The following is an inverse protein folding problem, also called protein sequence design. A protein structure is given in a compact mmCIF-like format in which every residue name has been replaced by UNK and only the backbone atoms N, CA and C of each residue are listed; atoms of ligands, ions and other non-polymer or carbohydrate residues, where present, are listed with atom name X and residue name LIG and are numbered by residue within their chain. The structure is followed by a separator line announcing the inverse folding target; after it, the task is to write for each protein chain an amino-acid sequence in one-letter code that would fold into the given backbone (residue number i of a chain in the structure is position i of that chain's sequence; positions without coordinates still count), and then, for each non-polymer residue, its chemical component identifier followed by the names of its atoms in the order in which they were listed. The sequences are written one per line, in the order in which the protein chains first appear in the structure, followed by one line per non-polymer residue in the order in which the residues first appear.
data_IF_259163034886
#
_entry.id   IF_259163034886
#
_cell.length_a   1.000
_cell.length_b   1.000
_cell.length_c   1.000
_cell.angle_alpha   90.00
_cell.angle_beta   90.00
_cell.angle_gamma   90.00
#
_symmetry.space_group_name_H-M   'P 1'
#
loop_
_entity.id
_entity.type
_entity.pdbx_description
1 polymer ?
#
# COMPACT_ATOMS: atom_id res chain seq x y z
N UNK A 1 11.33 18.14 31.34
CA UNK A 1 10.48 16.74 32.18
C UNK A 1 9.21 16.27 31.76
N UNK A 2 9.45 15.78 30.33
CA UNK A 2 8.41 15.73 29.47
C UNK A 2 8.08 14.21 29.71
N UNK A 3 7.00 13.65 30.73
CA UNK A 3 6.19 12.65 30.46
C UNK A 3 6.67 10.86 30.26
N UNK A 4 7.64 10.22 31.36
CA UNK A 4 7.62 9.41 31.63
C UNK A 4 6.14 8.62 32.01
N UNK A 5 4.71 9.33 32.30
CA UNK A 5 3.95 8.80 32.67
C UNK A 5 3.10 8.34 31.44
N UNK A 6 2.86 9.27 30.40
CA UNK A 6 2.37 9.42 28.99
C UNK A 6 2.61 8.06 28.43
N UNK A 7 4.40 7.42 28.49
CA UNK A 7 4.57 6.70 28.04
C UNK A 7 4.05 5.16 28.46
N UNK A 8 3.85 5.19 29.97
CA UNK A 8 3.57 4.25 30.45
C UNK A 8 2.23 3.89 29.98
N UNK A 9 1.30 4.88 29.86
CA UNK A 9 0.01 4.95 29.78
C UNK A 9 -0.68 4.64 28.47
N UNK A 10 0.47 5.22 27.66
CA UNK A 10 0.33 4.81 26.25
C UNK A 10 0.64 3.47 25.70
N UNK A 11 1.51 3.01 26.35
CA UNK A 11 2.02 1.19 26.86
C UNK A 11 0.82 0.48 27.03
N UNK A 12 0.15 0.68 28.28
CA UNK A 12 -1.05 -0.22 28.51
C UNK A 12 -2.52 0.29 27.82
N UNK A 13 -2.30 1.39 27.12
CA UNK A 13 -3.65 1.13 26.60
C UNK A 13 -3.64 0.49 25.08
N UNK A 14 -2.27 0.64 24.28
CA UNK A 14 -1.40 -0.56 23.06
C UNK A 14 -1.94 -1.93 23.77
N UNK A 15 -1.77 -2.09 24.64
CA UNK A 15 -1.85 -3.53 24.83
C UNK A 15 -2.83 -4.04 25.17
N UNK A 16 -4.34 -3.27 25.78
CA UNK A 16 -5.71 -3.66 25.94
C UNK A 16 -5.82 -3.67 24.13
N UNK A 17 -5.42 -2.80 23.38
CA UNK A 17 -6.19 -2.86 22.03
C UNK A 17 -5.42 -3.98 21.38
N UNK A 18 -4.28 -4.40 21.77
CA UNK A 18 -3.63 -5.21 20.87
C UNK A 18 -4.98 -6.96 21.61
N UNK A 19 -4.80 -6.51 22.51
CA UNK A 19 -5.50 -8.27 23.15
C UNK A 19 -7.24 -8.34 22.56
N UNK A 20 -7.57 -6.94 22.63
CA UNK A 20 -8.77 -7.03 21.64
C UNK A 20 -8.75 -7.07 19.93
N UNK A 21 -7.40 -6.88 19.08
CA UNK A 21 -7.65 -6.87 18.18
C UNK A 21 -7.10 -8.95 18.11
N UNK A 22 -7.02 -9.30 18.84
CA UNK A 22 -6.03 -10.86 19.15
C UNK A 22 -7.81 -11.74 18.88
N UNK A 23 -8.68 -10.94 20.04
CA UNK A 23 -10.10 -11.54 20.16
C UNK A 23 -10.77 -12.26 18.27
N UNK A 24 -10.23 -10.89 17.96
CA UNK A 24 -10.88 -10.60 16.17
C UNK A 24 -10.67 -11.80 15.21
N UNK A 25 -9.80 -12.87 15.76
CA UNK A 25 -9.22 -13.90 15.03
C UNK A 25 -9.72 -15.36 15.25
N UNK A 26 -10.68 -15.04 16.28
CA UNK A 26 -11.51 -15.97 16.77
C UNK A 26 -13.17 -15.59 16.90
N UNK A 27 -14.00 -15.51 17.86
CA UNK A 27 -15.22 -15.33 17.67
C UNK A 27 -16.11 -13.72 17.96
N UNK A 28 -14.83 -12.97 18.46
CA UNK A 28 -15.74 -11.89 18.39
C UNK A 28 -16.02 -10.96 17.33
N UNK A 29 -17.24 -10.33 17.22
CA UNK A 29 -18.12 -9.71 16.24
C UNK A 29 -18.29 -8.46 16.99
N UNK A 30 -17.27 -6.93 16.98
CA UNK A 30 -17.84 -6.14 17.27
C UNK A 30 -18.51 -5.07 16.37
N UNK A 31 -19.36 -4.44 17.72
CA UNK A 31 -19.96 -3.51 17.01
C UNK A 31 -19.50 -2.17 16.87
N UNK A 32 -19.82 -1.34 15.85
CA UNK A 32 -19.39 0.13 15.26
C UNK A 32 -18.85 0.77 16.66
N UNK A 33 -19.91 0.92 17.19
CA UNK A 33 -19.69 1.29 18.42
C UNK A 33 -18.55 0.94 19.89
N UNK A 34 -18.56 -0.42 19.97
CA UNK A 34 -17.33 -0.77 20.57
C UNK A 34 -16.19 -0.58 19.56
N UNK A 35 -15.77 -0.58 18.50
CA UNK A 35 -14.57 -0.53 18.00
C UNK A 35 -14.35 1.20 17.85
N UNK A 36 -15.31 1.82 18.16
CA UNK A 36 -14.89 3.71 18.06
C UNK A 36 -14.71 3.50 19.63
N UNK A 37 -15.28 3.23 20.47
CA UNK A 37 -14.60 2.86 21.96
C UNK A 37 -13.19 2.22 22.42
N UNK A 38 -12.93 1.38 21.61
CA UNK A 38 -11.85 0.98 21.39
C UNK A 38 -10.55 1.54 20.77
N UNK A 39 -10.42 2.28 19.12
CA UNK A 39 -9.87 2.74 17.82
C UNK A 39 -9.86 4.00 17.90
N UNK A 40 -10.75 4.88 18.39
CA UNK A 40 -11.20 5.87 18.32
C UNK A 40 -10.28 7.10 18.61
N UNK A 41 -9.31 6.78 19.76
CA UNK A 41 -8.08 7.49 20.05
C UNK A 41 -6.74 7.77 19.08
N UNK A 42 -6.73 6.29 18.23
CA UNK A 42 -5.74 5.93 17.48
C UNK A 42 -6.35 6.15 15.83
N UNK A 43 -7.51 6.09 16.03
CA UNK A 43 -7.93 6.56 14.26
C UNK A 43 -9.13 7.65 14.76
N UNK A 44 -8.84 8.65 14.66
CA UNK A 44 -9.65 10.08 14.95
C UNK A 44 -11.16 10.20 13.98
N UNK A 45 -10.51 9.79 12.63
CA UNK A 45 -11.40 10.34 11.80
C UNK A 45 -12.55 9.03 12.09
N UNK A 46 -12.56 7.74 12.94
CA UNK A 46 -13.84 6.87 13.45
C UNK A 46 -14.49 7.94 13.97
N UNK A 47 -14.40 8.70 14.65
CA UNK A 47 -15.22 9.80 15.28
C UNK A 47 -16.37 10.39 14.60
N UNK A 48 -15.70 10.88 13.22
CA UNK A 48 -16.34 11.53 12.37
C UNK A 48 -17.39 10.87 11.50
N UNK A 49 -17.64 9.75 11.42
CA UNK A 49 -18.38 8.85 10.70
C UNK A 49 -19.54 8.83 11.07
N UNK A 50 -20.41 9.72 11.63
CA UNK A 50 -21.32 9.98 12.22
C UNK A 50 -22.05 11.46 11.37
N UNK A 51 -20.84 12.54 11.53
CA UNK A 51 -21.37 13.21 11.06
C UNK A 51 -21.02 13.66 9.58
N UNK A 52 -20.29 12.23 8.76
CA UNK A 52 -19.85 12.29 7.42
C UNK A 52 -20.90 11.65 6.51
N UNK A 53 -21.91 12.94 5.92
CA UNK A 53 -23.12 12.95 4.74
C UNK A 53 -22.74 11.78 3.82
N UNK A 54 -23.25 10.76 3.38
CA UNK A 54 -23.64 9.82 1.89
C UNK A 54 -24.77 10.65 1.13
N UNK A 55 -24.44 10.38 -0.08
CA UNK A 55 -25.71 10.68 -1.08
C UNK A 55 -26.66 9.73 -0.81
N UNK A 56 -28.11 9.87 -0.35
CA UNK A 56 -29.01 9.00 0.43
C UNK A 56 -29.53 8.27 -1.35
N UNK A 57 -29.66 8.66 -2.20
CA UNK A 57 -29.82 7.85 -3.47
C UNK A 57 -29.19 6.29 -3.58
N UNK A 58 -27.98 6.05 -2.95
CA UNK A 58 -27.09 5.37 -2.60
C UNK A 58 -26.84 4.63 -1.79
N UNK A 59 -27.02 5.57 -0.52
CA UNK A 59 -26.53 5.08 0.76
C UNK A 59 -28.20 5.85 1.95
N UNK A 60 -29.30 5.22 1.45
CA UNK A 60 -30.30 5.53 2.28
C UNK A 60 -30.22 5.30 3.54
N UNK A 61 -29.65 4.27 4.38
CA UNK A 61 -29.22 4.13 5.68
C UNK A 61 -28.85 4.82 5.94
N UNK A 62 -28.57 6.06 6.07
CA UNK A 62 -28.03 7.30 6.10
C UNK A 62 -26.20 7.43 6.12
N UNK A 63 -25.97 7.92 7.71
CA UNK A 63 -24.26 8.06 7.56
C UNK A 63 -22.91 7.03 7.40
N UNK A 64 -22.33 7.51 7.41
CA UNK A 64 -20.90 6.42 7.07
C UNK A 64 -20.89 5.58 8.36
N UNK A 65 -21.51 5.87 9.95
CA UNK A 65 -21.06 5.38 11.06
C UNK A 65 -22.45 4.47 10.88
N UNK A 66 -23.51 4.80 10.31
CA UNK A 66 -24.95 4.09 10.64
C UNK A 66 -24.08 2.50 9.30
N UNK A 67 -23.71 2.87 8.18
CA UNK A 67 -23.67 2.41 6.82
C UNK A 67 -22.63 1.16 7.74
N UNK A 68 -21.38 1.75 8.16
CA UNK A 68 -20.19 0.75 8.50
C UNK A 68 -20.86 -0.77 9.42
N UNK A 69 -21.62 -0.28 10.48
CA UNK A 69 -22.06 -0.50 11.26
C UNK A 69 -23.38 -2.37 10.69
N UNK A 70 -23.52 -1.53 9.61
CA UNK A 70 -24.75 -2.43 9.26
C UNK A 70 -23.38 -3.34 7.52
N UNK A 71 -22.91 -3.00 7.29
CA UNK A 71 -21.29 -3.91 6.74
C UNK A 71 -20.65 -4.85 7.50
N UNK A 72 -20.35 -4.74 8.85
CA UNK A 72 -20.12 -5.33 10.02
C UNK A 72 -21.01 -6.44 10.12
N UNK A 73 -22.32 -6.19 10.32
CA UNK A 73 -23.16 -6.90 10.56
C UNK A 73 -23.18 -7.89 9.37
N UNK A 74 -23.21 -7.72 8.16
CA UNK A 74 -23.65 -8.35 6.85
C UNK A 74 -22.62 -9.15 7.29
N UNK A 75 -21.44 -8.49 7.59
CA UNK A 75 -20.06 -9.43 7.23
C UNK A 75 -19.80 -10.50 8.19
N UNK A 76 -20.05 -10.14 9.55
CA UNK A 76 -20.49 -12.05 9.99
C UNK A 76 -21.62 -12.73 10.02
N UNK A 77 -22.59 -12.87 9.20
CA UNK A 77 -23.40 -13.49 8.86
C UNK A 77 -22.92 -13.65 7.46
N UNK A 78 -22.00 -13.93 7.02
CA UNK A 78 -20.92 -14.21 5.88
C UNK A 78 -19.70 -15.12 6.43
N UNK A 79 -19.19 -14.10 7.57
CA UNK A 79 -18.17 -14.97 8.36
C UNK A 79 -18.74 -16.68 8.94
N UNK A 80 -20.54 -16.62 9.54
CA UNK A 80 -20.65 -17.27 10.29
C UNK A 80 -21.36 -18.56 9.27
N UNK A 81 -21.47 -18.24 7.81
CA UNK A 81 -21.75 -19.17 6.54
C UNK A 81 -20.79 -18.94 5.71
N UNK A 82 -21.29 -18.67 4.45
CA UNK A 82 -20.30 -18.90 3.44
C UNK A 82 -18.36 -18.48 3.29
N UNK A 83 -18.19 -17.50 4.49
CA UNK A 83 -16.99 -17.00 4.55
C UNK A 83 -16.60 -18.22 5.47
N UNK A 84 -17.20 -19.06 6.51
CA UNK A 84 -16.68 -19.32 8.00
C UNK A 84 -15.06 -20.34 7.44
N UNK A 85 -14.70 -20.48 6.65
CA UNK A 85 -13.12 -20.92 6.45
C UNK A 85 -12.23 -19.74 7.17
N UNK A 86 -12.77 -18.88 6.88
CA UNK A 86 -11.98 -17.91 6.62
C UNK A 86 -11.88 -17.21 8.60
N UNK A 87 -10.50 -17.83 9.06
CA UNK A 87 -10.59 -17.98 10.64
C UNK A 87 -9.16 -17.48 10.42
N UNK A 88 -8.52 -16.88 11.95
CA UNK A 88 -7.44 -16.09 12.36
C UNK A 88 -7.30 -15.34 12.19
N UNK A 89 -6.00 -14.65 11.38
CA UNK A 89 -5.64 -13.35 10.99
C UNK A 89 -6.18 -12.89 9.64
N UNK A 90 -6.10 -13.80 8.91
CA UNK A 90 -7.40 -13.77 7.25
C UNK A 90 -8.66 -12.93 7.90
N UNK A 91 -9.42 -13.94 8.73
CA UNK A 91 -11.17 -12.92 9.56
C UNK A 91 -10.83 -11.40 10.19
N UNK A 92 -9.64 -11.57 10.96
CA UNK A 92 -9.02 -10.17 11.83
C UNK A 92 -9.04 -9.32 10.74
N UNK A 93 -8.14 -9.38 9.66
CA UNK A 93 -8.06 -8.84 8.41
C UNK A 93 -9.17 -8.32 7.49
N UNK A 94 -10.24 -8.90 7.16
CA UNK A 94 -11.24 -8.58 7.04
C UNK A 94 -11.75 -7.40 7.42
N UNK A 95 -12.59 -8.12 8.92
CA UNK A 95 -13.15 -7.34 9.81
C UNK A 95 -12.93 -5.64 10.05
N UNK A 96 -11.51 -5.48 10.29
CA UNK A 96 -10.66 -4.50 10.11
C UNK A 96 -10.88 -3.55 9.01
N UNK A 97 -10.81 -4.25 7.74
CA UNK A 97 -11.32 -3.97 6.81
C UNK A 97 -13.11 -3.28 6.12
N UNK A 98 -13.49 -4.06 6.63
CA UNK A 98 -15.11 -3.54 7.13
C UNK A 98 -15.19 -2.40 7.68
N UNK A 99 -14.66 -2.36 9.18
CA UNK A 99 -14.69 -0.80 10.04
C UNK A 99 -13.96 0.04 9.24
N UNK A 100 -12.79 -0.11 8.13
CA UNK A 100 -12.22 1.13 7.66
C UNK A 100 -12.05 1.26 6.26
N UNK A 101 -12.72 0.72 5.57
CA UNK A 101 -13.17 0.85 4.12
C UNK A 101 -13.45 2.62 3.11
N UNK A 102 -13.78 3.21 4.09
CA UNK A 102 -14.52 4.32 4.80
C UNK A 102 -13.39 5.15 5.64
N UNK A 103 -12.42 4.91 5.87
CA UNK A 103 -12.03 5.69 7.40
C UNK A 103 -11.59 6.89 6.77
N UNK A 104 -11.43 7.34 5.26
CA UNK A 104 -11.26 8.79 4.64
C UNK A 104 -12.30 9.83 4.18
N UNK A 105 -13.45 8.86 4.18
CA UNK A 105 -14.57 9.71 3.87
C UNK A 105 -14.94 10.78 4.43
N UNK A 106 -14.62 11.15 5.69
CA UNK A 106 -14.86 12.40 6.76
C UNK A 106 -13.79 13.19 5.91
N UNK A 107 -12.80 13.12 5.18
CA UNK A 107 -11.82 14.40 5.03
C UNK A 107 -12.22 14.21 3.43
N UNK A 108 -12.90 13.59 2.56
CA UNK A 108 -12.79 13.49 1.53
C UNK A 108 -14.51 14.00 0.70
N UNK A 109 -15.48 13.80 1.51
CA UNK A 109 -16.88 13.75 1.60
C UNK A 109 -17.09 15.43 1.21
N UNK A 110 -17.36 15.35 -0.54
CA UNK A 110 -17.55 17.09 -1.32
C UNK A 110 -19.00 17.28 -1.48
N UNK A 111 -19.68 18.28 -2.21
CA UNK A 111 -21.19 18.22 -3.32
C UNK A 111 -20.32 18.17 -4.26
N UNK A 112 -20.63 17.70 -5.61
CA UNK A 112 -20.09 18.26 -6.77
C UNK A 112 -21.47 18.00 -7.67
N UNK A 113 -21.40 18.80 -8.89
CA UNK A 113 -22.03 18.49 -9.75
C UNK A 113 -22.09 17.15 -10.43
N UNK A 114 -22.99 16.19 -10.28
CA UNK A 114 -22.91 14.63 -11.36
C UNK A 114 -24.13 14.75 -12.03
N UNK A 115 -24.20 14.27 -13.02
CA UNK A 115 -25.31 14.39 -14.18
C UNK A 115 -26.16 15.43 -13.89
N UNK A 116 -25.76 16.91 -13.36
CA UNK A 116 -26.95 17.62 -13.70
C UNK A 116 -27.50 18.31 -12.06
N UNK A 117 -26.65 17.02 -11.44
CA UNK A 117 -27.65 17.29 -9.95
C UNK A 117 -26.19 17.40 -8.74
N UNK A 118 -26.90 18.33 -7.92
CA UNK A 118 -25.59 18.41 -6.55
C UNK A 118 -25.72 16.89 -5.37
N UNK A 119 -24.78 16.36 -5.62
CA UNK A 119 -24.32 14.90 -5.07
C UNK A 119 -23.50 14.69 -4.32
N UNK A 120 -23.13 14.32 -2.78
CA UNK A 120 -22.34 13.83 -2.13
C UNK A 120 -21.66 13.00 -2.76
N UNK A 121 -20.20 13.26 -2.58
CA UNK A 121 -18.83 12.34 -3.42
C UNK A 121 -18.08 12.32 -2.31
N UNK A 122 -17.30 10.84 -2.22
CA UNK A 122 -16.05 11.03 -1.56
C UNK A 122 -14.90 10.66 -2.54
N UNK A 123 -14.51 11.11 -3.33
CA UNK A 123 -13.35 11.05 -4.68
C UNK A 123 -12.03 10.47 -3.80
N UNK A 124 -11.31 9.75 -4.12
CA UNK A 124 -10.45 9.33 -4.11
C UNK A 124 -10.32 8.83 -2.38
N UNK A 125 -11.04 8.48 -1.63
CA UNK A 125 -11.65 8.11 -0.35
C UNK A 125 -10.47 6.76 0.00
N UNK A 126 -10.32 5.68 -1.25
CA UNK A 126 -10.00 4.35 -0.82
C UNK A 126 -8.27 4.66 -1.06
N UNK A 127 -8.01 5.20 -1.41
CA UNK A 127 -6.27 5.66 -1.58
C UNK A 127 -6.40 6.74 -0.36
N UNK A 128 -6.89 7.78 -0.16
CA UNK A 128 -6.10 8.47 1.22
C UNK A 128 -6.19 7.82 2.39
N UNK A 129 -7.76 7.32 2.42
CA UNK A 129 -7.45 5.73 3.58
C UNK A 129 -6.14 4.81 3.79
N UNK A 130 -6.24 4.52 2.51
CA UNK A 130 -5.06 3.15 2.76
C UNK A 130 -3.45 3.92 2.90
N UNK A 131 -3.44 5.31 2.45
CA UNK A 131 -2.14 6.47 3.03
C UNK A 131 -1.99 6.67 4.76
N UNK A 132 -3.27 6.77 4.68
CA UNK A 132 -3.93 7.22 5.97
C UNK A 132 -3.14 6.27 7.41
N UNK A 133 -3.92 5.10 6.78
CA UNK A 133 -4.11 3.96 7.73
C UNK A 133 -2.54 3.23 8.40
N UNK A 134 -1.42 3.55 7.06
CA UNK A 134 0.03 2.77 7.34
C UNK A 134 0.54 2.94 8.91
N UNK A 135 0.45 4.49 9.21
CA UNK A 135 1.07 4.62 10.70
C UNK A 135 0.41 4.52 11.45
N UNK A 136 -1.04 4.28 11.53
CA UNK A 136 -2.07 4.17 12.70
C UNK A 136 -1.98 2.97 12.78
N UNK A 137 -1.64 1.61 11.73
CA UNK A 137 -1.38 0.28 12.04
C UNK A 137 -0.65 -0.19 12.88
N UNK A 138 0.68 0.57 12.32
CA UNK A 138 2.04 0.44 12.90
C UNK A 138 2.36 0.13 14.30
N UNK A 139 1.63 1.37 15.78
CA UNK A 139 1.87 1.15 16.92
C UNK A 139 1.13 -0.22 17.42
N UNK A 140 0.49 -0.89 16.89
CA UNK A 140 -0.21 -2.01 17.31
C UNK A 140 0.78 -3.17 17.10
N UNK A 141 1.64 -3.25 16.21
CA UNK A 141 2.61 -4.59 15.95
C UNK A 141 2.25 -5.39 15.75
N UNK A 142 1.42 -5.27 14.88
CA UNK A 142 0.36 -6.09 13.72
C UNK A 142 1.47 -7.22 12.90
N UNK A 143 1.05 -8.39 13.13
CA UNK A 143 1.70 -9.56 11.62
C UNK A 143 1.90 -8.41 10.16
N UNK A 144 2.57 -8.37 9.36
CA UNK A 144 3.22 -7.45 8.80
C UNK A 144 2.19 -8.11 7.30
N UNK A 145 1.70 -8.91 7.27
CA UNK A 145 0.91 -9.77 6.56
C UNK A 145 -0.65 -9.33 6.93
N UNK A 146 -1.00 -9.14 8.30
CA UNK A 146 -2.16 -8.25 8.47
C UNK A 146 -2.85 -6.80 8.51
N UNK A 147 -1.55 -6.08 8.55
CA UNK A 147 -1.40 -4.60 8.14
C UNK A 147 -1.36 -4.31 6.64
N UNK A 148 -0.37 -5.29 5.92
CA UNK A 148 -0.88 -5.18 4.62
C UNK A 148 -2.04 -5.51 4.09
N UNK A 149 -2.33 -6.49 4.39
CA UNK A 149 -3.94 -6.92 4.01
C UNK A 149 -5.23 -5.51 4.28
N UNK A 150 -5.03 -4.93 5.28
CA UNK A 150 -6.31 -4.11 5.56
C UNK A 150 -5.83 -2.90 4.86
N UNK A 151 -4.36 -2.00 4.45
CA UNK A 151 -4.10 -1.32 3.48
C UNK A 151 -4.58 -1.84 2.11
N UNK A 152 -4.72 -2.71 1.68
CA UNK A 152 -5.03 -3.14 0.13
C UNK A 152 -6.34 -3.45 0.39
N UNK A 153 -7.15 -4.12 1.34
CA UNK A 153 -8.73 -4.09 1.34
C UNK A 153 -9.04 -2.69 1.31
N UNK A 154 -8.99 -2.19 2.32
CA UNK A 154 -9.62 -0.54 2.22
C UNK A 154 -9.36 0.27 1.00
N UNK A 155 -8.01 -0.21 0.20
CA UNK A 155 -7.32 0.48 -0.87
C UNK A 155 -7.81 0.24 -1.92
N UNK A 156 -8.24 -0.97 -2.11
CA UNK A 156 -8.56 -1.37 -3.77
C UNK A 156 -10.23 -1.88 -3.31
N UNK A 157 -11.38 -1.78 -2.59
CA UNK A 157 -12.65 -2.55 -2.11
C UNK A 157 -13.43 -1.70 -3.09
N UNK A 158 -13.33 -1.01 -3.66
CA UNK A 158 -14.37 -0.79 -5.11
C UNK A 158 -14.28 -1.22 -6.30
N UNK A 159 -12.62 -2.09 -6.47
CA UNK A 159 -12.58 -2.26 -7.37
C UNK A 159 -13.09 -3.33 -7.75
N UNK A 160 -13.47 -4.03 -7.72
CA UNK A 160 -13.91 -6.22 -7.60
C UNK A 160 -15.25 -5.46 -8.91
N UNK A 161 -15.99 -4.48 -8.30
CA UNK A 161 -17.10 -3.64 -9.55
C UNK A 161 -16.97 -3.48 -10.43
N UNK A 162 -15.88 -2.52 -10.25
CA UNK A 162 -15.14 -1.65 -11.79
C UNK A 162 -14.25 -2.51 -12.65
N UNK A 163 -14.09 -3.45 -12.29
CA UNK A 163 -13.79 -4.44 -13.31
C UNK A 163 -14.40 -5.22 -14.15
N UNK A 164 -15.84 -5.49 -13.57
CA UNK A 164 -16.73 -6.44 -14.12
C UNK A 164 -17.34 -5.12 -14.78
N UNK A 165 -18.17 -4.13 -14.22
CA UNK A 165 -18.82 -2.63 -15.01
C UNK A 165 -18.02 -2.56 -16.58
N UNK A 166 -16.63 -1.97 -16.39
CA UNK A 166 -15.32 -1.60 -17.58
C UNK A 166 -15.51 -3.13 -18.21
N UNK A 167 -15.61 -4.11 -18.18
CA UNK A 167 -15.24 -5.18 -18.97
C UNK A 167 -13.60 -5.56 -19.11
N UNK A 168 -13.15 -5.35 -17.79
CA UNK A 168 -11.80 -5.43 -17.58
C UNK A 168 -11.42 -6.80 -17.95
N UNK A 169 -9.93 -6.53 -19.08
CA UNK A 169 -9.30 -7.86 -19.25
C UNK A 169 -8.46 -8.47 -18.15
N UNK A 170 -8.15 -9.92 -17.79
CA UNK A 170 -7.02 -10.34 -16.82
C UNK A 170 -5.80 -9.94 -16.75
N UNK A 171 -5.56 -8.90 -17.54
CA UNK A 171 -4.63 -8.48 -16.86
C UNK A 171 -5.14 -7.20 -15.89
N UNK A 172 -5.86 -6.47 -15.59
CA UNK A 172 -6.29 -6.00 -14.71
C UNK A 172 -6.50 -7.00 -13.20
N UNK A 173 -7.40 -8.27 -13.75
CA UNK A 173 -7.29 -8.88 -12.46
C UNK A 173 -6.16 -9.26 -11.69
N UNK A 174 -5.07 -9.91 -12.88
CA UNK A 174 -3.49 -9.69 -11.92
C UNK A 174 -2.98 -8.81 -11.78
N UNK A 175 -3.29 -7.44 -11.85
CA UNK A 175 -2.82 -6.37 -11.06
C UNK A 175 -3.79 -6.09 -9.34
N UNK A 176 -4.96 -6.59 -10.02
CA UNK A 176 -5.30 -6.31 -8.67
C UNK A 176 -5.08 -7.39 -7.25
N UNK A 177 -4.76 -8.87 -8.13
CA UNK A 177 -4.16 -10.40 -6.83
C UNK A 177 -2.86 -9.87 -6.59
N UNK A 178 -2.27 -8.89 -7.49
CA UNK A 178 -0.87 -8.79 -6.71
C UNK A 178 -0.74 -8.02 -5.57
N UNK A 179 -1.50 -7.38 -5.59
CA UNK A 179 -2.22 -6.45 -4.10
C UNK A 179 -2.90 -6.83 -2.81
N UNK A 180 -4.00 -7.61 -3.29
CA UNK A 180 -4.95 -7.97 -2.29
C UNK A 180 -4.99 -9.65 -2.37
N UNK A 181 -5.19 -10.30 -1.84
CA UNK A 181 -6.74 -11.98 -1.50
C UNK A 181 -7.98 -11.30 -2.30
N UNK A 182 -8.00 -12.07 -3.54
CA UNK A 182 -9.05 -11.85 -4.32
C UNK A 182 -10.28 -12.32 -3.35
N UNK A 183 -10.12 -13.24 -2.46
CA UNK A 183 -11.69 -14.06 -1.71
C UNK A 183 -12.08 -12.79 -0.91
N UNK A 184 -10.60 -12.33 0.06
CA UNK A 184 -10.92 -10.66 0.80
C UNK A 184 -11.59 -10.12 0.47
N UNK A 185 -11.06 -9.14 -0.94
CA UNK A 185 -11.63 -8.14 -1.30
C UNK A 185 -13.09 -8.54 -1.65
N UNK A 186 -13.58 -9.84 -2.29
CA UNK A 186 -15.04 -10.56 -2.84
C UNK A 186 -15.55 -10.21 -1.46
N UNK A 187 -15.25 -10.41 -0.19
CA UNK A 187 -16.58 -10.88 1.01
C UNK A 187 -16.37 -9.19 1.32
N UNK A 188 -15.24 -8.83 1.65
CA UNK A 188 -15.69 -7.33 1.71
C UNK A 188 -16.07 -6.37 1.16
N UNK A 189 -16.74 -6.19 -0.30
CA UNK A 189 -17.45 -5.92 -1.43
C UNK A 189 -18.59 -6.64 -1.39
N UNK A 190 -18.61 -7.45 -1.10
CA UNK A 190 -19.99 -8.26 -0.65
C UNK A 190 -20.60 -7.88 0.79
N UNK A 191 -19.75 -7.83 1.54
CA UNK A 191 -20.46 -6.64 2.54
C UNK A 191 -20.85 -5.74 2.54
N UNK A 192 -20.06 -4.94 2.14
CA UNK A 192 -20.36 -3.37 1.49
C UNK A 192 -21.68 -3.47 0.77
N UNK A 193 -22.06 -4.29 0.16
CA UNK A 193 -23.28 -4.13 -0.59
C UNK A 193 -24.45 -4.26 0.03
N UNK A 194 -24.46 -5.86 0.85
CA UNK A 194 -25.47 -6.44 1.83
C UNK A 194 -25.64 -5.34 3.16
N UNK A 195 -24.86 -4.64 3.30
CA UNK A 195 -25.23 -3.79 4.58
C UNK A 195 -25.44 -2.40 3.67
N UNK A 196 -26.07 -2.02 2.73
CA UNK A 196 -26.40 -0.88 2.40
C UNK A 196 -27.84 -0.74 1.86
N UNK A 197 -28.46 0.02 2.31
CA UNK A 197 -30.18 0.21 1.35
C UNK A 197 -29.82 1.32 -0.22
N UNK A 198 -30.03 0.60 -0.94
CA UNK A 198 -30.48 1.28 -2.45
C UNK A 198 -31.16 0.44 -3.93
N UNK A 199 -31.35 0.94 -4.76
CA UNK A 199 -32.11 0.74 -5.37
C UNK A 199 -32.43 -0.75 -6.30
N UNK A 200 -30.27 0.30 -6.75
CA UNK A 200 -29.66 -1.16 -7.88
C UNK A 200 -29.22 -2.28 -6.93
N UNK A 201 -29.54 -2.45 -5.47
CA UNK A 201 -28.47 -3.19 -4.53
C UNK A 201 -28.61 -5.02 -5.27
N UNK A 202 -29.65 -5.08 -6.05
CA UNK A 202 -29.25 -6.57 -6.19
C UNK A 202 -28.63 -6.78 -7.97
N UNK A 203 -28.41 -5.77 -8.81
CA UNK A 203 -27.22 -6.11 -9.76
C UNK A 203 -26.05 -5.88 -8.99
N UNK A 204 -26.14 -4.65 -7.87
CA UNK A 204 -24.89 -4.55 -7.72
C UNK A 204 -24.29 -5.80 -7.02
N UNK A 205 -24.62 -7.22 -6.53
CA UNK A 205 -24.42 -8.23 -6.16
C UNK A 205 -24.29 -8.90 -7.16
N UNK A 206 -25.00 -9.24 -8.54
CA UNK A 206 -24.67 -10.19 -9.42
C UNK A 206 -23.53 -9.49 -10.03
N UNK A 207 -22.90 -8.43 -10.11
CA UNK A 207 -21.14 -7.77 -10.66
C UNK A 207 -20.86 -8.68 -9.69
N UNK A 208 -20.72 -8.37 -8.44
CA UNK A 208 -19.73 -9.51 -7.13
C UNK A 208 -19.71 -10.64 -7.82
N UNK A 209 -20.90 -11.54 -7.89
CA UNK A 209 -20.76 -12.96 -8.31
C UNK A 209 -19.97 -12.77 -9.83
N UNK A 210 -20.25 -12.18 -10.66
CA UNK A 210 -19.27 -12.02 -12.00
C UNK A 210 -18.13 -11.88 -11.51
N UNK A 211 -17.80 -10.87 -10.81
CA UNK A 211 -16.13 -11.26 -10.32
C UNK A 211 -15.53 -11.77 -9.69
N UNK A 212 -16.54 -13.17 -9.04
CA UNK A 212 -15.79 -14.04 -8.30
C UNK A 212 -15.46 -15.04 -9.25
N UNK A 213 -17.24 -15.17 -10.23
CA UNK A 213 -16.62 -16.25 -11.34
C UNK A 213 -15.59 -16.33 -12.36
N UNK A 214 -15.05 -15.20 -12.86
CA UNK A 214 -14.10 -14.50 -13.87
C UNK A 214 -12.96 -14.83 -12.65
N UNK A 215 -12.35 -14.61 -11.53
CA UNK A 215 -11.39 -14.93 -11.15
C UNK A 215 -10.94 -16.01 -10.90
N UNK A 216 -12.44 -17.00 -10.83
CA UNK A 216 -11.89 -18.54 -10.75
C UNK A 216 -11.67 -19.14 -11.96
N UNK A 217 -12.23 -18.50 -13.07
CA UNK A 217 -12.10 -18.72 -14.32
C UNK A 217 -10.70 -18.50 -14.68
N UNK A 218 -9.86 -17.35 -14.35
CA UNK A 218 -8.57 -16.67 -14.14
C UNK A 218 -7.61 -17.82 -13.12
N UNK A 219 -7.86 -18.41 -12.30
CA UNK A 219 -6.98 -18.97 -11.60
C UNK A 219 -6.23 -18.25 -10.18
N UNK A 220 -6.86 -17.01 -9.88
CA UNK A 220 -6.70 -15.94 -9.19
C UNK A 220 -7.43 -16.31 -8.28
N UNK A 221 -8.69 -17.24 -7.56
CA UNK A 221 -8.79 -17.12 -6.33
C UNK A 221 -8.15 -17.80 -5.46
N UNK A 222 -8.21 -17.67 -4.49
CA UNK A 222 -7.11 -18.55 -3.13
C UNK A 222 -5.80 -18.76 -4.07
N UNK A 223 -5.47 -18.13 -5.03
CA UNK A 223 -3.82 -18.41 -5.94
C UNK A 223 -3.22 -17.22 -5.65
N UNK A 224 -1.99 -17.43 -5.87
CA UNK A 224 -0.81 -16.51 -5.91
C UNK A 224 -1.22 -15.97 -7.26
N UNK A 225 -1.03 -14.54 -7.80
CA UNK A 225 -0.92 -14.91 -9.51
C UNK A 225 0.65 -14.63 -9.97
N UNK A 226 0.55 -15.57 -10.72
CA UNK A 226 1.57 -15.50 -12.23
C UNK A 226 2.77 -16.58 -11.71
N UNK A 227 2.10 -17.55 -10.59
CA UNK A 227 2.99 -18.87 -9.75
C UNK A 227 3.38 -19.55 -11.02
N UNK A 228 2.48 -20.54 -11.32
CA UNK A 228 2.90 -21.32 -12.33
C UNK A 228 3.50 -21.02 -13.70
N UNK A 229 2.95 -20.03 -14.16
CA UNK A 229 3.36 -18.99 -15.60
C UNK A 229 5.12 -18.72 -15.64
N UNK A 230 5.17 -18.12 -14.29
CA UNK A 230 6.88 -17.65 -13.89
C UNK A 230 7.69 -18.97 -13.57
N UNK A 231 7.49 -20.44 -13.24
CA UNK A 231 7.71 -21.65 -12.92
C UNK A 231 8.41 -22.05 -14.54
N UNK A 232 7.77 -21.75 -15.28
CA UNK A 232 7.79 -22.20 -16.84
C UNK A 232 9.55 -21.16 -17.58
N UNK A 233 9.20 -20.07 -17.29
CA UNK A 233 10.30 -19.10 -17.17
C UNK A 233 11.42 -19.40 -16.47
N UNK A 234 11.19 -19.57 -15.17
CA UNK A 234 12.46 -20.26 -14.56
C UNK A 234 13.26 -21.35 -14.48
N UNK A 235 12.92 -22.25 -15.60
CA UNK A 235 13.48 -22.98 -16.04
C UNK A 235 14.46 -22.56 -17.04
N UNK A 236 14.84 -21.88 -18.01
CA UNK A 236 15.66 -20.82 -19.08
C UNK A 236 16.07 -20.42 -18.74
N UNK A 237 16.05 -19.41 -17.37
CA UNK A 237 17.24 -18.43 -16.98
C UNK A 237 17.58 -19.28 -15.45
N UNK A 238 17.46 -20.36 -15.05
CA UNK A 238 18.38 -20.39 -13.85
C UNK A 238 19.68 -21.00 -14.07
N UNK A 239 20.01 -20.97 -15.15
CA UNK A 239 21.71 -20.32 -15.15
C UNK A 239 22.31 -18.76 -15.24
N UNK A 240 21.29 -18.06 -15.21
CA UNK A 240 22.06 -16.69 -15.30
C UNK A 240 21.99 -16.10 -13.73
N UNK A 241 22.59 -14.85 -13.45
CA UNK A 241 22.85 -14.05 -12.20
C UNK A 241 21.46 -14.27 -11.70
N UNK A 242 21.69 -14.04 -10.32
CA UNK A 242 19.99 -14.31 -9.58
C UNK A 242 19.19 -12.68 -9.80
N UNK A 243 19.98 -11.37 -9.35
CA UNK A 243 19.69 -10.45 -10.00
C UNK A 243 18.59 -10.43 -11.26
N UNK A 244 19.90 -11.07 -12.47
CA UNK A 244 19.27 -10.64 -13.95
C UNK A 244 18.02 -12.36 -13.54
N UNK A 245 17.89 -12.97 -13.05
CA UNK A 245 16.72 -13.91 -12.97
C UNK A 245 15.47 -12.74 -12.56
N UNK A 246 15.81 -12.47 -11.54
CA UNK A 246 14.76 -11.56 -10.84
C UNK A 246 14.36 -10.69 -11.25
N UNK A 247 15.55 -9.56 -12.28
CA UNK A 247 14.78 -8.55 -13.52
C UNK A 247 13.83 -9.17 -14.22
N UNK A 248 14.42 -10.43 -14.80
CA UNK A 248 13.89 -11.44 -16.08
C UNK A 248 12.56 -11.26 -15.95
N UNK A 249 11.81 -12.07 -14.32
CA UNK A 249 11.04 -12.61 -14.06
C UNK A 249 9.89 -11.45 -13.45
N UNK A 250 10.47 -10.22 -13.28
CA UNK A 250 9.62 -8.96 -12.54
C UNK A 250 9.19 -8.44 -13.93
N UNK A 251 10.13 -8.34 -15.20
CA UNK A 251 9.93 -7.29 -16.20
C UNK A 251 8.69 -8.40 -16.73
N UNK A 252 8.75 -9.61 -16.99
CA UNK A 252 8.00 -10.66 -17.38
C UNK A 252 6.26 -10.60 -17.05
N UNK A 253 6.42 -10.08 -15.61
CA UNK A 253 5.34 -10.08 -14.88
C UNK A 253 4.55 -8.44 -15.44
N UNK A 254 5.43 -7.37 -15.21
CA UNK A 254 5.11 -6.28 -15.40
C UNK A 254 4.28 -5.87 -17.30
N UNK A 255 5.08 -6.93 -18.07
CA UNK A 255 4.24 -7.12 -19.39
C UNK A 255 3.44 -7.56 -19.67
N UNK A 256 2.92 -8.56 -18.76
CA UNK A 256 2.13 -9.77 -19.01
C UNK A 256 0.85 -8.43 -18.31
N UNK A 257 0.95 -7.71 -16.94
CA UNK A 257 -0.02 -7.05 -16.47
C UNK A 257 -0.46 -6.19 -17.19
N UNK A 258 0.44 -5.36 -18.11
CA UNK A 258 0.19 -4.30 -19.21
C UNK A 258 -0.74 -4.76 -20.11
N UNK A 259 -0.82 -6.14 -20.41
CA UNK A 259 -1.51 -7.02 -21.46
C UNK A 259 -0.49 -7.24 -23.00
N UNK A 260 0.76 -6.63 -22.86
CA UNK A 260 1.28 -6.74 -23.79
C UNK A 260 1.81 -8.15 -24.04
N UNK A 261 2.30 -8.70 -23.23
CA UNK A 261 2.31 -10.56 -23.58
C UNK A 261 1.29 -11.71 -22.81
N UNK A 262 1.34 -13.18 -23.17
CA UNK A 262 -0.36 -13.60 -23.16
C UNK A 262 0.43 -15.12 -22.37
N UNK A 263 1.61 -15.63 -23.53
CA UNK A 263 2.37 -16.88 -22.87
C UNK A 263 3.62 -16.82 -22.43
N UNK A 264 4.87 -17.39 -21.97
CA UNK A 264 5.74 -17.59 -21.37
C UNK A 264 6.90 -17.41 -22.28
N UNK A 265 6.69 -17.91 -23.50
CA UNK A 265 7.42 -17.57 -25.03
C UNK A 265 7.62 -16.20 -24.97
N UNK A 266 6.50 -15.64 -25.27
CA UNK A 266 6.40 -14.01 -25.70
C UNK A 266 7.58 -13.27 -24.42
N UNK A 267 7.28 -13.57 -22.90
CA UNK A 267 8.31 -13.56 -21.84
C UNK A 267 9.93 -13.74 -22.57
N UNK A 268 10.05 -15.00 -22.66
CA UNK A 268 11.35 -15.07 -22.60
C UNK A 268 11.78 -14.43 -24.14
N UNK A 269 11.40 -14.47 -24.86
CA UNK A 269 11.72 -13.12 -26.20
C UNK A 269 11.94 -11.93 -25.80
N UNK A 270 10.79 -11.10 -25.34
CA UNK A 270 11.16 -9.53 -24.86
C UNK A 270 12.03 -9.67 -23.80
N UNK A 271 12.57 -10.75 -23.34
CA UNK A 271 13.84 -10.44 -21.99
C UNK A 271 14.50 -10.80 -22.67
N UNK A 272 15.03 -11.36 -23.56
CA UNK A 272 16.41 -11.82 -24.49
C UNK A 272 17.27 -11.20 -24.10
N UNK A 273 17.34 -9.81 -24.35
CA UNK A 273 18.30 -8.99 -24.29
C UNK A 273 18.89 -8.29 -22.91
N UNK A 274 18.43 -9.04 -21.65
CA UNK A 274 18.87 -8.78 -20.34
C UNK A 274 20.25 -9.95 -19.96
N UNK A 275 19.97 -11.15 -21.04
CA UNK A 275 20.89 -12.06 -20.77
C UNK A 275 22.25 -12.25 -20.89
N UNK A 276 22.40 -10.97 -21.57
CA UNK A 276 23.88 -11.08 -22.55
C UNK A 276 24.48 -9.68 -22.12
N UNK A 277 23.77 -8.80 -20.60
CA UNK A 277 24.69 -7.83 -19.84
C UNK A 277 24.50 -7.87 -18.42
N UNK A 278 25.62 -7.27 -17.49
CA UNK A 278 25.53 -7.13 -16.21
C UNK A 278 23.86 -6.66 -16.29
N UNK A 279 23.39 -6.51 -14.85
CA UNK A 279 22.33 -6.06 -14.47
C UNK A 279 22.45 -4.64 -13.44
N UNK A 280 22.09 -3.77 -13.50
CA UNK A 280 22.83 -2.95 -12.55
C UNK A 280 21.49 -2.34 -11.79
N UNK A 281 21.63 -2.67 -10.28
CA UNK A 281 21.04 -2.85 -9.06
C UNK A 281 20.59 -1.42 -8.70
N UNK A 282 19.56 -0.92 -9.03
CA UNK A 282 19.23 0.88 -8.07
C UNK A 282 18.71 0.12 -6.84
N UNK A 283 19.11 0.72 -5.31
CA UNK A 283 18.40 0.29 -4.31
C UNK A 283 17.68 1.54 -3.78
N UNK A 284 16.23 1.74 -3.83
CA UNK A 284 15.82 3.05 -3.67
C UNK A 284 14.83 2.95 -2.26
N UNK A 285 15.10 3.96 -1.16
CA UNK A 285 14.83 3.82 -0.27
C UNK A 285 13.28 4.62 -0.16
N UNK A 286 13.26 4.70 0.93
CA UNK A 286 11.46 5.09 0.89
C UNK A 286 11.43 4.96 2.45
N UNK A 287 10.63 6.22 3.09
CA UNK A 287 9.95 6.42 4.17
C UNK A 287 10.56 7.99 4.73
N UNK A 288 9.74 8.04 5.88
CA UNK A 288 9.98 9.50 6.51
C UNK A 288 11.39 9.84 6.99
N UNK A 289 11.46 10.93 7.19
CA UNK A 289 12.78 11.67 7.99
C UNK A 289 13.15 11.30 9.41
N UNK A 290 13.85 10.56 9.60
CA UNK A 290 14.27 9.47 10.79
C UNK A 290 13.80 8.68 10.51
N UNK A 291 12.96 7.97 9.84
CA UNK A 291 12.68 6.50 9.73
C UNK A 291 14.03 5.64 10.00
N UNK A 292 14.93 5.89 9.28
CA UNK A 292 16.43 4.83 9.71
C UNK A 292 17.11 4.66 8.29
N UNK A 293 16.66 5.47 7.69
CA UNK A 293 16.85 4.73 5.91
C UNK A 293 18.42 4.51 5.71
N UNK A 294 19.24 6.24 5.89
CA UNK A 294 20.59 6.04 6.07
C UNK A 294 21.08 5.17 6.64
N UNK A 295 21.25 4.74 8.14
CA UNK A 295 21.58 3.64 9.23
C UNK A 295 21.63 2.29 8.63
N UNK A 296 19.98 2.02 7.86
CA UNK A 296 20.14 0.85 7.01
C UNK A 296 21.23 0.73 5.91
N UNK A 297 21.14 1.70 5.13
CA UNK A 297 22.19 1.87 3.82
C UNK A 297 23.77 1.16 4.26
N UNK A 298 23.90 2.05 4.97
CA UNK A 298 25.27 2.03 6.12
C UNK A 298 25.78 0.86 6.53
N UNK A 299 24.60 0.03 6.72
CA UNK A 299 24.94 -1.60 7.45
C UNK A 299 25.14 -2.39 5.84
N UNK A 300 24.07 -2.36 5.68
CA UNK A 300 23.81 -3.40 4.19
C UNK A 300 24.52 -3.09 3.30
N UNK A 301 24.85 -2.14 2.52
CA UNK A 301 25.12 -1.25 1.28
C UNK A 301 26.01 -0.28 1.28
N UNK A 302 27.19 -0.29 2.67
CA UNK A 302 28.38 0.79 2.37
C UNK A 302 29.59 0.71 1.31
N UNK A 303 29.17 -0.75 0.95
CA UNK A 303 29.80 -0.63 -0.54
C UNK A 303 29.82 -0.18 -1.94
N UNK A 304 28.18 0.28 -1.79
CA UNK A 304 27.81 1.10 -2.91
C UNK A 304 27.92 2.26 -2.63
N UNK A 305 27.87 2.85 -4.38
CA UNK A 305 27.51 4.36 -4.53
C UNK A 305 26.59 4.89 -3.90
N UNK A 306 26.15 5.91 -2.83
CA UNK A 306 25.12 6.45 -2.62
C UNK A 306 24.92 7.57 -3.23
N UNK A 307 23.95 8.04 -4.04
CA UNK A 307 23.21 9.34 -4.28
C UNK A 307 22.31 9.83 -2.87
N UNK A 308 22.28 10.98 -2.79
CA UNK A 308 22.11 11.62 -1.96
C UNK A 308 21.20 12.94 -2.09
N UNK A 309 19.98 13.10 -1.75
CA UNK A 309 19.73 14.69 -2.23
C UNK A 309 20.22 15.47 -1.43
N UNK A 310 20.33 15.04 -0.08
CA UNK A 310 20.35 16.09 1.13
C UNK A 310 22.35 16.47 0.91
N UNK A 311 22.95 15.05 0.64
CA UNK A 311 24.89 15.52 0.36
C UNK A 311 24.91 16.25 -1.16
N UNK A 312 23.87 16.47 -1.94
CA UNK A 312 23.62 17.39 -3.00
C UNK A 312 23.46 18.52 -2.60
N UNK A 313 22.64 18.39 -1.94
CA UNK A 313 22.42 19.36 -1.04
C UNK A 313 23.05 20.56 -0.68
N UNK A 314 24.03 19.79 0.41
CA UNK A 314 25.51 20.29 1.00
C UNK A 314 25.93 20.48 0.23
N UNK A 315 26.20 19.79 -0.79
CA UNK A 315 27.34 20.71 -1.74
C UNK A 315 27.19 21.54 -2.90
N UNK A 316 25.70 21.88 -2.75
CA UNK A 316 25.58 22.99 -3.72
C UNK A 316 25.24 23.95 -3.13
N UNK A 317 25.05 24.20 -1.91
CA UNK A 317 24.31 25.32 -0.67
C UNK A 317 25.05 25.57 0.41
N UNK A 318 25.74 24.39 0.75
CA UNK A 318 26.35 24.32 2.04
C UNK A 318 25.80 23.89 3.59
N UNK A 319 24.17 24.01 2.77
CA UNK A 319 23.13 23.30 3.89
C UNK A 319 22.22 22.91 3.09
N UNK A 320 21.75 21.53 4.38
CA UNK A 320 20.76 20.52 3.30
C UNK A 320 20.05 20.42 3.58
N UNK A 321 19.30 21.76 4.56
CA UNK A 321 17.87 22.30 4.64
C UNK A 321 17.43 23.46 4.02
N UNK A 322 18.69 23.92 2.76
CA UNK A 322 18.25 24.61 1.55
C UNK A 322 17.72 24.21 0.70
N UNK A 323 16.38 24.47 0.54
CA UNK A 323 15.38 24.01 -1.12
C UNK A 323 15.70 25.05 -1.74
N UNK A 324 16.19 26.30 -1.84
CA UNK A 324 15.78 27.25 -3.02
C UNK A 324 16.56 26.56 -4.20
N UNK A 325 17.62 25.73 -4.69
CA UNK A 325 18.29 25.05 -5.38
C UNK A 325 17.40 23.70 -5.97
N UNK A 326 16.25 23.15 -5.05
CA UNK A 326 15.88 22.00 -5.27
C UNK A 326 15.71 21.43 -6.74
N UNK A 327 15.47 21.93 -8.05
CA UNK A 327 15.55 21.23 -9.10
C UNK A 327 16.81 21.27 -9.67
N UNK A 328 18.07 21.85 -9.44
CA UNK A 328 19.17 21.47 -9.91
C UNK A 328 19.77 20.61 -9.19
N UNK A 329 19.66 20.02 -7.67
CA UNK A 329 19.64 18.56 -6.81
C UNK A 329 19.08 17.93 -7.45
N UNK A 330 17.74 18.22 -8.14
CA UNK A 330 17.19 16.68 -8.45
C UNK A 330 17.96 16.29 -10.05
N UNK A 331 18.34 17.56 -10.98
CA UNK A 331 19.05 17.26 -12.04
C UNK A 331 20.25 16.40 -11.60
N UNK A 332 21.29 17.08 -10.60
CA UNK A 332 22.42 16.33 -10.65
C UNK A 332 22.12 14.92 -10.31
N UNK A 333 21.23 14.68 -9.40
CA UNK A 333 21.00 13.10 -8.71
C UNK A 333 20.60 12.27 -9.96
N UNK A 334 19.63 13.07 -10.52
CA UNK A 334 19.04 11.81 -11.71
C UNK A 334 20.32 11.95 -13.21
N UNK A 335 21.27 12.81 -13.45
CA UNK A 335 22.87 12.58 -14.01
C UNK A 335 23.64 11.35 -13.14
N UNK A 336 24.27 11.92 -11.94
CA UNK A 336 24.80 10.54 -11.60
C UNK A 336 24.30 9.12 -11.31
N UNK A 337 22.77 9.34 -11.53
CA UNK A 337 22.13 7.71 -11.60
C UNK A 337 22.11 7.16 -13.14
N UNK A 338 21.65 8.31 -13.93
CA UNK A 338 22.44 8.06 -15.44
C UNK A 338 23.45 7.42 -15.95
N UNK A 339 24.82 8.08 -14.81
CA UNK A 339 26.36 7.97 -15.14
C UNK A 339 26.61 6.11 -14.87
N UNK A 340 26.12 5.81 -13.48
CA UNK A 340 26.10 4.33 -12.71
C UNK A 340 25.30 3.74 -13.66
N UNK A 341 24.71 3.86 -14.40
CA UNK A 341 23.50 2.93 -15.24
C UNK A 341 24.14 2.78 -16.00
N UNK A 342 24.55 4.22 -17.19
CA UNK A 342 25.97 3.53 -18.78
C UNK A 342 26.62 2.42 -18.17
N UNK A 343 27.25 2.62 -16.93
CA UNK A 343 28.30 2.16 -16.86
C UNK A 343 28.45 0.34 -15.95
N UNK A 344 26.59 0.12 -16.03
CA UNK A 344 26.30 -0.69 -15.46
C UNK A 344 26.63 -1.36 -13.91
N UNK A 345 26.78 0.07 -13.47
CA UNK A 345 27.07 0.14 -11.86
C UNK A 345 25.59 0.34 -10.74
N UNK A 346 25.62 -0.60 -9.98
CA UNK A 346 24.92 -0.77 -8.89
C UNK A 346 24.87 0.35 -7.85
N UNK A 347 23.96 1.23 -7.62
CA UNK A 347 24.02 2.19 -6.71
C UNK A 347 22.73 2.62 -5.64
N UNK A 348 22.36 2.90 -4.56
CA UNK A 348 21.84 3.54 -3.80
C UNK A 348 21.39 4.74 -4.19
N UNK A 349 19.90 4.54 -4.26
CA UNK A 349 19.21 6.22 -3.96
C UNK A 349 18.64 6.34 -2.67
N UNK A 350 19.12 7.35 -2.02
CA UNK A 350 18.66 7.77 -0.52
C UNK A 350 17.95 9.40 -0.79
N UNK A 351 16.75 8.96 -0.81
CA UNK A 351 15.74 10.21 -0.17
C UNK A 351 14.50 9.77 -0.06
N UNK A 352 13.47 10.63 0.91
CA UNK A 352 12.33 9.75 1.04
C UNK A 352 11.30 9.25 0.47
N UNK A 353 11.19 9.89 -1.07
CA UNK A 353 10.34 8.76 -1.77
C UNK A 353 9.13 8.52 -1.40
N UNK A 354 8.73 9.57 -0.69
CA UNK A 354 7.26 9.56 -0.23
C UNK A 354 5.95 9.24 -1.44
N UNK A 355 6.18 10.27 -2.28
CA UNK A 355 5.23 10.47 -3.18
C UNK A 355 5.68 9.93 -4.86
N UNK A 356 4.36 9.18 -4.74
CA UNK A 356 4.39 8.50 -5.90
C UNK A 356 4.80 8.57 -7.54
N UNK A 357 4.48 10.49 -8.00
CA UNK A 357 5.12 10.92 -8.78
C UNK A 357 6.40 11.14 -9.52
N UNK A 358 7.25 11.33 -8.24
CA UNK A 358 8.52 11.11 -8.08
C UNK A 358 8.57 9.40 -8.28
N UNK A 359 8.72 8.88 -7.83
CA UNK A 359 8.93 7.38 -7.64
C UNK A 359 8.89 6.91 -9.39
N UNK A 360 7.94 7.47 -9.76
CA UNK A 360 7.30 6.72 -11.40
C UNK A 360 8.26 7.62 -12.06
N UNK A 361 9.14 8.52 -11.84
CA UNK A 361 9.95 9.12 -13.04
C UNK A 361 11.34 8.22 -12.93
N UNK A 362 11.28 8.20 -11.60
CA UNK A 362 12.87 7.63 -11.05
C UNK A 362 12.67 5.66 -11.87
N UNK A 363 11.43 5.17 -11.30
CA UNK A 363 11.89 3.41 -12.06
C UNK A 363 11.48 3.72 -13.97
N UNK A 364 11.01 4.59 -14.01
CA UNK A 364 10.66 5.00 -15.84
C UNK A 364 12.16 4.93 -16.06
N UNK A 365 13.01 5.76 -16.02
CA UNK A 365 14.20 5.92 -16.10
C UNK A 365 15.19 5.08 -15.15
N UNK A 366 15.14 4.01 -14.46
CA UNK A 366 15.96 2.98 -14.38
C UNK A 366 15.76 1.58 -15.26
N UNK A 367 14.20 1.51 -15.57
CA UNK A 367 13.90 0.57 -16.32
C UNK A 367 14.41 0.92 -18.02
N UNK A 368 14.46 2.17 -18.38
CA UNK A 368 14.73 2.48 -19.88
C UNK A 368 16.94 2.12 -20.24
N UNK A 369 16.99 1.92 -18.62
CA UNK A 369 18.39 1.27 -18.61
C UNK A 369 18.70 0.07 -18.13
N UNK A 370 17.67 -0.80 -18.64
CA UNK A 370 17.78 -2.19 -17.88
C UNK A 370 17.86 -2.52 -16.56
N UNK A 371 18.00 -1.79 -15.69
CA UNK A 371 18.58 -1.63 -14.11
C UNK A 371 17.20 -2.30 -13.17
N UNK A 372 17.38 -3.28 -12.62
CA UNK A 372 16.65 -3.90 -11.19
C UNK A 372 16.30 -2.72 -10.05
N UNK A 373 15.29 -2.77 -10.22
CA UNK A 373 14.91 -1.83 -9.29
C UNK A 373 14.38 -1.99 -7.82
N UNK A 374 14.73 -1.83 -6.55
CA UNK A 374 14.49 -2.25 -5.55
C UNK A 374 13.65 -1.40 -4.70
N UNK A 375 12.62 -1.62 -4.05
CA UNK A 375 12.02 -0.70 -3.86
C UNK A 375 12.13 -0.65 -1.97
N UNK A 376 13.20 -0.04 -0.86
CA UNK A 376 13.27 -0.89 0.80
C UNK A 376 12.49 0.21 1.49
N UNK A 377 11.47 -0.26 1.99
CA UNK A 377 10.79 1.15 2.83
C UNK A 377 10.56 0.33 4.18
N UNK A 378 10.68 1.73 4.89
CA UNK A 378 11.10 2.38 6.21
C UNK A 378 10.08 2.19 6.61
N UNK A 379 9.33 1.02 7.58
CA UNK A 379 7.93 1.20 8.01
C UNK A 379 8.51 1.30 9.40
N UNK A 380 8.24 2.65 10.31
CA UNK A 380 8.40 3.21 11.54
C UNK A 380 7.16 3.67 12.17
N UNK A 381 6.73 3.72 12.69
CA UNK A 381 5.87 5.04 14.19
C UNK A 381 6.24 5.96 13.79
N UNK A 382 5.03 7.28 13.48
CA UNK A 382 5.51 8.73 13.32
C UNK A 382 6.72 9.22 14.86
N UNK A 383 5.66 8.46 15.88
CA UNK A 383 6.71 8.91 16.98
C UNK A 383 8.02 8.44 16.88
N UNK A 384 8.55 7.29 16.60
CA UNK A 384 9.85 6.60 16.84
C UNK A 384 10.50 7.62 15.95
N UNK A 385 10.24 7.87 14.40
CA UNK A 385 10.56 8.82 13.44
C UNK A 385 10.94 10.35 14.24
N UNK A 386 9.96 10.81 14.81
CA UNK A 386 10.35 12.18 15.36
C UNK A 386 11.58 11.81 16.41
N UNK A 387 11.51 11.17 17.34
CA UNK A 387 12.41 10.95 18.63
C UNK A 387 13.79 10.33 17.92
N UNK A 388 13.46 9.45 16.71
CA UNK A 388 15.30 9.85 16.20
C UNK A 388 15.67 10.80 15.64
N UNK A 389 14.62 11.59 14.82
CA UNK A 389 14.90 12.81 14.01
C UNK A 389 15.90 14.40 15.22
N UNK A 390 14.86 14.66 16.19
CA UNK A 390 15.55 15.14 17.73
C UNK A 390 16.78 14.68 17.94
N UNK A 391 17.32 13.11 17.72
CA UNK A 391 18.68 12.80 17.97
C UNK A 391 19.72 13.48 17.17
N UNK A 392 19.27 14.02 15.87
CA UNK A 392 20.10 14.77 15.16
C UNK A 392 20.77 16.26 15.27
N UNK A 393 22.27 16.13 14.43
CA UNK A 393 22.70 17.26 14.51
C UNK A 393 21.81 18.75 14.26
N UNK A 394 21.76 18.01 12.75
CA UNK A 394 20.55 18.47 11.37
C UNK A 394 19.47 18.12 11.51
N UNK A 395 19.08 17.65 12.39
CA UNK A 395 17.03 17.04 12.36
C UNK A 395 16.37 18.25 11.83
N UNK A 396 15.52 17.98 11.09
CA UNK A 396 14.03 18.82 10.47
C UNK A 396 13.06 19.10 12.36
N UNK A 397 12.17 19.66 11.40
CA UNK A 397 11.39 20.13 12.38
C UNK A 397 10.52 18.95 12.61
N UNK A 398 9.65 18.78 13.83
CA UNK A 398 8.81 17.66 13.50
C UNK A 398 7.58 18.09 12.51
N UNK A 399 7.09 19.28 12.21
CA UNK A 399 6.31 19.74 11.74
C UNK A 399 6.22 18.69 10.47
N UNK A 400 7.81 19.25 9.99
CA UNK A 400 8.56 19.00 8.37
C UNK A 400 7.99 17.30 8.29
N UNK A 401 7.97 16.63 9.38
CA UNK A 401 7.79 14.72 9.47
C UNK A 401 6.69 14.68 9.84
N UNK A 402 5.53 15.41 10.27
CA UNK A 402 4.02 15.46 10.30
C UNK A 402 3.61 15.49 8.38
N UNK A 403 3.62 16.37 7.84
CA UNK A 403 3.80 17.09 6.64
C UNK A 403 4.21 15.76 5.30
N UNK A 404 5.42 14.95 5.83
CA UNK A 404 5.91 14.34 5.02
C UNK A 404 4.79 13.07 5.65
N UNK A 405 4.54 12.55 6.81
CA UNK A 405 3.31 11.28 6.45
C UNK A 405 2.20 11.85 6.20
N UNK A 406 1.69 13.73 6.13
CA UNK A 406 0.10 13.71 5.29
C UNK A 406 0.24 13.63 4.09
N UNK A 407 1.64 13.77 3.22
CA UNK A 407 1.89 13.74 1.70
C UNK A 407 2.65 12.00 0.89
N UNK A 408 2.46 11.34 2.11
CA UNK A 408 2.67 9.47 1.85
C UNK A 408 1.77 8.76 1.25
N UNK A 409 2.27 8.81 -0.13
CA UNK A 409 1.29 7.42 -0.78
C UNK A 409 2.10 6.50 -1.09
N UNK A 410 1.19 5.62 -0.24
CA UNK A 410 1.89 3.69 -0.13
C UNK A 410 2.26 2.94 -1.31
N UNK A 411 3.57 2.84 -1.54
CA UNK A 411 3.65 2.04 -2.33
C UNK A 411 3.42 0.95 -2.79
N UNK A 412 3.20 0.34 -4.13
CA UNK A 412 2.38 -0.23 -4.55
C UNK A 412 3.84 -1.77 -4.51
N UNK A 413 3.06 -3.02 -4.60
CA UNK A 413 4.08 -3.97 -5.33
C UNK A 413 4.03 -4.04 -6.85
N UNK A 414 3.45 -3.44 -7.72
CA UNK A 414 3.21 -3.18 -9.27
C UNK A 414 4.17 -1.72 -9.17
N UNK A 415 4.99 -0.95 -8.41
CA UNK A 415 5.52 0.14 -9.06
C UNK A 415 7.12 -0.51 -9.40
N UNK A 416 7.60 -0.83 -8.54
CA UNK A 416 9.08 -1.87 -8.19
C UNK A 416 9.08 -3.14 -8.67
N UNK A 417 10.16 -3.50 -9.41
CA UNK A 417 10.71 -4.92 -9.53
C UNK A 417 10.71 -6.05 -8.26
N UNK A 418 11.30 -5.28 -6.82
CA UNK A 418 11.29 -5.83 -5.55
C UNK A 418 10.25 -5.20 -4.55
N UNK A 419 9.85 -4.85 -3.72
CA UNK A 419 9.57 -4.20 -2.73
C UNK A 419 9.76 -5.25 -1.61
N UNK A 420 10.08 -4.14 -0.46
CA UNK A 420 11.08 -5.07 1.08
C UNK A 420 10.67 -3.55 1.87
N UNK A 421 9.79 -4.00 3.07
CA UNK A 421 9.53 -3.57 3.83
C UNK A 421 10.27 -3.99 5.04
N UNK A 422 11.23 -2.72 5.59
CA UNK A 422 11.55 -3.07 7.02
C UNK A 422 11.39 -2.42 8.42
N UNK A 423 11.13 -2.92 9.36
CA UNK A 423 10.58 -2.37 10.37
C UNK A 423 11.86 -2.16 11.90
N UNK A 424 11.73 -0.83 12.76
CA UNK A 424 12.99 -1.16 14.05
C UNK A 424 12.71 -2.23 14.97
N UNK A 425 11.01 -2.17 15.02
CA UNK A 425 10.64 -2.81 15.76
C UNK A 425 10.56 -4.62 15.06
N UNK A 426 11.22 -5.54 15.93
CA UNK A 426 11.97 -6.59 15.97
C UNK A 426 11.16 -7.29 15.13
N UNK A 427 11.36 -8.03 14.31
CA UNK A 427 11.40 -9.02 13.74
C UNK A 427 11.25 -9.35 11.91
#
# INVERSE_FOLDING_TARGET
MMNKNRVKTNGKVISQVKYWLEGLTHNAKPSFAECLSVLGAHFPLLKEFQQTQQEPQWHAEGDVAIHTDMVLTALYRLLDNEAVHITGWRRASLILGALLHDVAKPVTTVQRQVRGHLRWVSPKHETIGRDYLLFRLLPFELPKTVWLTVLHLVGEHQVPKWLVIKDKPIADYLQLARKVDLELIYFLALADMQGRECEDKQWQLELLELFKMQSRQYNLWQQPPHQDWLKVIEQDISCLPKVTQALIKSEAVYLREQGVIHDPADALGKTYHYRNKATPQVIVACGLSGSGKSTWIERHHADLPVISLDSIRQELTGNQADQRQNKQVVTIAKQRLKDCLRNRQSVVWDATNIRRDFRDQLFTMIRNYDGFMQLVMMVNPMDICIKQNQKRANGLSDQIIVEQQNRFEFPLPVEAHQLTFISHLKG
#
